data_IF_041253526248
#
_entry.id   IF_041253526248
#
_cell.length_a   1.000
_cell.length_b   1.000
_cell.length_c   1.000
_cell.angle_alpha   90.00
_cell.angle_beta   90.00
_cell.angle_gamma   90.00
#
_symmetry.space_group_name_H-M   'P 1'
#
loop_
_entity.id
_entity.type
_entity.pdbx_description
1 polymer ?
#
# COMPACT_ATOMS: atom_id res chain seq x y z
N UNK A 1 16.10 -15.81 -26.17
CA UNK A 1 14.74 -16.01 -27.38
C UNK A 1 13.67 -14.70 -26.66
N UNK A 2 13.62 -13.88 -27.25
CA UNK A 2 12.82 -12.71 -26.94
C UNK A 2 11.37 -13.74 -27.03
N UNK A 3 11.25 -13.29 -25.29
CA UNK A 3 9.70 -13.28 -25.16
C UNK A 3 8.29 -12.38 -25.31
N UNK A 4 7.81 -12.53 -25.88
CA UNK A 4 6.34 -11.74 -26.43
C UNK A 4 5.98 -10.65 -25.40
N UNK A 5 5.98 -9.38 -25.80
CA UNK A 5 5.31 -8.56 -24.38
C UNK A 5 3.99 -8.94 -24.02
N UNK A 6 4.11 -8.92 -22.87
CA UNK A 6 2.77 -9.19 -22.33
C UNK A 6 1.97 -8.52 -20.92
N UNK A 7 0.53 -7.97 -21.92
CA UNK A 7 -0.17 -6.63 -20.85
C UNK A 7 -0.56 -7.30 -19.62
N UNK A 8 0.20 -6.91 -18.60
CA UNK A 8 -0.57 -6.68 -17.16
C UNK A 8 -1.63 -5.93 -17.06
N UNK A 9 -2.88 -6.40 -16.54
CA UNK A 9 -3.75 -6.38 -15.45
C UNK A 9 -3.53 -5.05 -14.60
N UNK A 10 -2.72 -4.05 -14.55
CA UNK A 10 -2.53 -2.54 -13.37
C UNK A 10 -3.93 -1.86 -13.47
N UNK A 11 -3.82 -1.21 -12.15
CA UNK A 11 -4.89 -0.60 -11.78
C UNK A 11 -4.90 0.65 -12.97
N UNK A 12 -4.11 1.91 -12.90
CA UNK A 12 -4.75 2.29 -13.53
C UNK A 12 -3.28 3.42 -14.64
N UNK A 13 -2.99 2.33 -14.96
CA UNK A 13 -1.46 2.75 -16.11
C UNK A 13 -1.52 0.88 -16.93
N UNK A 14 -1.15 1.25 -17.79
CA UNK A 14 -0.55 0.15 -19.03
C UNK A 14 0.71 -0.01 -18.41
N UNK A 15 0.77 -1.62 -17.77
CA UNK A 15 1.76 -2.12 -17.47
C UNK A 15 2.70 -3.48 -18.47
N UNK A 16 3.43 -3.35 -19.07
CA UNK A 16 4.04 -4.68 -19.98
C UNK A 16 4.96 -5.24 -19.97
N UNK A 17 4.73 -6.32 -19.52
CA UNK A 17 5.97 -7.33 -19.00
C UNK A 17 6.87 -7.98 -20.28
N UNK A 18 8.36 -7.75 -20.03
CA UNK A 18 9.15 -8.20 -21.09
C UNK A 18 10.38 -8.96 -20.46
N UNK A 19 10.03 -10.45 -20.69
CA UNK A 19 11.19 -11.09 -19.80
C UNK A 19 10.82 -11.15 -18.82
N UNK A 20 12.19 -10.92 -18.01
CA UNK A 20 11.88 -10.28 -16.18
C UNK A 20 12.22 -8.95 -15.70
N UNK A 21 11.42 -8.14 -16.59
CA UNK A 21 11.29 -6.75 -17.18
C UNK A 21 10.01 -6.17 -16.68
N UNK A 22 9.37 -5.08 -16.08
CA UNK A 22 8.40 -4.32 -16.50
C UNK A 22 8.61 -2.64 -16.74
N UNK A 23 7.66 -2.59 -18.06
CA UNK A 23 7.71 -0.99 -18.65
C UNK A 23 6.40 -0.84 -18.26
N UNK A 24 6.92 0.51 -17.52
CA UNK A 24 5.72 1.57 -17.53
C UNK A 24 5.75 2.67 -17.82
N UNK A 25 4.29 4.07 -18.39
CA UNK A 25 4.49 5.31 -18.09
C UNK A 25 5.13 6.13 -17.39
N UNK A 26 6.44 6.74 -17.21
CA UNK A 26 6.06 7.48 -16.12
C UNK A 26 4.87 8.57 -15.69
N UNK A 27 5.02 9.14 -14.06
CA UNK A 27 4.39 10.06 -13.77
C UNK A 27 4.54 10.83 -13.32
N UNK A 28 3.80 12.08 -12.53
CA UNK A 28 3.94 12.67 -11.58
C UNK A 28 4.22 12.16 -10.32
N UNK A 29 6.07 12.53 -10.10
CA UNK A 29 6.36 11.94 -8.78
C UNK A 29 7.77 10.91 -8.98
N UNK A 30 7.68 10.41 -10.40
CA UNK A 30 8.03 9.10 -10.95
C UNK A 30 10.16 9.58 -10.74
N UNK A 31 10.48 10.67 -10.88
CA UNK A 31 11.98 10.82 -10.34
C UNK A 31 12.13 9.97 -9.03
N UNK A 32 11.29 10.80 -8.24
CA UNK A 32 11.81 10.48 -6.97
C UNK A 32 11.43 8.86 -6.05
N UNK A 33 10.53 8.22 -6.69
CA UNK A 33 10.16 6.99 -7.08
C UNK A 33 12.05 6.12 -7.73
N UNK A 34 11.91 6.43 -8.49
CA UNK A 34 13.78 5.93 -9.24
C UNK A 34 14.45 6.24 -8.44
N UNK A 35 14.88 7.09 -7.62
CA UNK A 35 15.51 7.84 -6.86
C UNK A 35 15.79 6.91 -5.55
N UNK A 36 14.42 6.68 -5.07
CA UNK A 36 14.14 5.73 -3.64
C UNK A 36 14.37 4.27 -3.89
N UNK A 37 13.65 3.85 -5.35
CA UNK A 37 14.23 2.52 -5.72
C UNK A 37 15.79 2.26 -5.40
N UNK A 38 16.35 3.27 -6.44
CA UNK A 38 17.97 3.15 -6.29
C UNK A 38 18.64 3.45 -5.16
N UNK A 39 18.07 4.05 -4.39
CA UNK A 39 18.64 4.10 -2.75
C UNK A 39 17.72 2.74 -1.70
N UNK A 40 17.09 2.52 -1.99
CA UNK A 40 16.63 0.67 -1.55
C UNK A 40 17.46 -0.34 -1.85
N UNK A 41 17.86 -0.64 -3.05
CA UNK A 41 18.35 -1.28 -3.84
C UNK A 41 20.54 -1.06 -2.65
N UNK A 42 20.11 0.30 -2.98
CA UNK A 42 22.03 0.17 -2.55
C UNK A 42 22.15 -0.19 -0.66
N UNK A 43 20.82 0.20 -0.38
CA UNK A 43 20.30 -0.42 1.42
C UNK A 43 20.49 -2.11 1.30
N UNK A 44 20.00 -2.20 0.49
CA UNK A 44 20.06 -3.27 0.90
C UNK A 44 18.46 -4.22 1.11
N UNK A 45 17.17 -3.73 0.87
CA UNK A 45 16.19 -3.69 0.50
C UNK A 45 15.84 -4.30 -0.36
N UNK A 46 15.28 -5.68 -0.25
CA UNK A 46 15.14 -6.79 -0.77
C UNK A 46 13.44 -6.91 -1.30
N UNK A 47 12.41 -6.14 -0.70
CA UNK A 47 11.33 -6.17 -1.43
C UNK A 47 11.24 -4.73 -2.70
N UNK A 48 11.62 -4.93 -2.74
CA UNK A 48 11.52 -3.13 -3.39
C UNK A 48 11.82 -3.75 -5.19
N UNK A 49 11.18 -3.66 -6.08
CA UNK A 49 12.05 -4.09 -7.87
C UNK A 49 13.25 -3.22 -7.65
N UNK A 50 13.72 -3.66 -8.11
CA UNK A 50 15.03 -2.67 -9.21
C UNK A 50 14.72 -1.81 -10.27
N UNK A 51 14.89 -0.09 -9.97
CA UNK A 51 14.85 0.42 -11.24
C UNK A 51 16.26 0.57 -11.83
N UNK A 52 16.36 -0.18 -13.60
CA UNK A 52 16.78 -0.28 -14.33
C UNK A 52 17.55 0.50 -15.55
N UNK A 53 16.75 1.57 -15.71
CA UNK A 53 16.93 2.71 -15.97
C UNK A 53 15.26 2.92 -16.96
N UNK A 54 15.64 3.70 -17.88
CA UNK A 54 14.21 4.78 -18.74
C UNK A 54 14.68 3.62 -20.25
N UNK A 55 13.46 3.28 -20.83
CA UNK A 55 13.86 2.97 -21.78
C UNK A 55 13.79 3.95 -23.10
N UNK A 56 14.30 3.82 -24.69
CA UNK A 56 14.41 4.82 -25.40
C UNK A 56 12.98 5.61 -25.59
N UNK A 57 11.58 5.44 -25.11
CA UNK A 57 10.09 6.03 -25.40
C UNK A 57 10.02 6.54 -24.09
N UNK A 58 11.23 6.57 -23.56
CA UNK A 58 10.82 7.57 -21.92
C UNK A 58 10.08 6.28 -20.86
N UNK A 59 9.91 5.20 -20.94
CA UNK A 59 9.21 4.59 -19.34
C UNK A 59 10.31 4.06 -18.92
N UNK A 60 9.91 3.74 -17.57
CA UNK A 60 10.25 3.41 -16.61
C UNK A 60 10.76 1.94 -16.72
N UNK A 61 11.96 1.29 -16.75
CA UNK A 61 12.24 -0.30 -16.47
C UNK A 61 12.68 -0.34 -15.50
N UNK A 62 11.66 -1.36 -14.97
CA UNK A 62 12.01 -2.29 -13.66
C UNK A 62 11.78 -3.19 -13.80
N UNK A 63 12.24 -4.47 -12.60
CA UNK A 63 12.57 -5.76 -12.63
C UNK A 63 11.22 -6.04 -12.35
N UNK A 64 11.15 -7.53 -13.13
CA UNK A 64 9.67 -7.82 -12.40
C UNK A 64 10.13 -9.13 -10.79
N UNK A 65 9.29 -9.03 -10.61
CA UNK A 65 9.16 -9.48 -9.23
C UNK A 65 8.02 -10.96 -9.28
N UNK A 66 8.78 -12.55 -9.18
CA UNK A 66 7.99 -13.48 -9.60
C UNK A 66 7.36 -13.56 -8.62
N UNK A 67 5.94 -14.07 -8.36
CA UNK A 67 5.08 -14.70 -7.26
C UNK A 67 3.50 -13.34 -7.91
N UNK A 68 2.66 -13.96 -6.81
CA UNK A 68 1.11 -13.33 -6.51
C UNK A 68 0.86 -12.23 -6.17
N UNK A 69 0.54 -11.04 -6.86
CA UNK A 69 -0.44 -10.26 -6.17
C UNK A 69 -1.43 -10.38 -5.60
N UNK A 70 -2.17 -10.07 -4.72
CA UNK A 70 -2.92 -10.03 -3.72
C UNK A 70 -4.47 -9.27 -4.23
N UNK A 71 -4.88 -9.71 -5.22
CA UNK A 71 -6.04 -9.09 -5.85
C UNK A 71 -7.08 -9.73 -4.47
N UNK A 72 -8.46 -8.49 -5.09
CA UNK A 72 -9.43 -9.17 -3.86
C UNK A 72 -10.97 -10.04 -5.55
N UNK A 73 -11.17 -10.53 -4.44
CA UNK A 73 -11.41 -10.95 -3.28
C UNK A 73 -10.35 -11.76 -2.55
N UNK A 74 -9.37 -11.62 -1.71
CA UNK A 74 -8.62 -12.29 -1.45
C UNK A 74 -8.39 -13.87 -1.32
N UNK A 75 -7.28 -13.87 -2.14
CA UNK A 75 -7.25 -15.47 -1.99
C UNK A 75 -7.10 -16.41 -0.85
N UNK A 76 -7.62 -17.48 -0.69
CA UNK A 76 -7.58 -18.02 0.67
C UNK A 76 -6.11 -17.88 1.35
N UNK A 77 -4.79 -18.41 0.58
CA UNK A 77 -3.57 -18.47 1.21
C UNK A 77 -3.27 -17.23 2.13
N UNK A 78 -3.88 -16.01 1.23
CA UNK A 78 -3.55 -14.62 1.31
C UNK A 78 -4.35 -14.19 2.64
N UNK A 79 -5.51 -14.96 3.20
CA UNK A 79 -6.60 -14.72 4.32
C UNK A 79 -5.68 -15.25 5.78
N UNK A 80 -4.28 -16.14 5.63
CA UNK A 80 -3.62 -16.65 6.55
C UNK A 80 -2.80 -15.79 7.27
N UNK A 81 -2.83 -15.84 8.44
CA UNK A 81 -1.41 -15.57 9.34
C UNK A 81 -0.36 -14.51 8.97
N UNK A 82 0.15 -15.78 8.22
CA UNK A 82 1.43 -15.34 7.64
C UNK A 82 1.82 -14.67 6.75
N UNK A 83 0.35 -14.64 5.89
CA UNK A 83 0.61 -13.48 5.17
C UNK A 83 0.97 -12.20 5.51
N UNK A 84 0.20 -11.81 6.65
CA UNK A 84 -0.43 -10.46 7.42
C UNK A 84 1.04 -10.38 7.74
N UNK A 85 1.96 -11.54 8.77
CA UNK A 85 3.04 -11.47 9.43
C UNK A 85 4.09 -11.10 8.55
N UNK A 86 4.23 -11.90 7.46
CA UNK A 86 5.26 -11.47 6.31
C UNK A 86 5.42 -10.00 5.90
N UNK A 87 3.94 -9.49 5.62
CA UNK A 87 3.80 -8.05 5.69
C UNK A 87 3.89 -7.08 6.14
N UNK A 88 3.33 -7.29 7.22
CA UNK A 88 4.16 -6.34 8.78
C UNK A 88 5.33 -6.75 8.85
N UNK A 89 6.39 -6.95 8.87
CA UNK A 89 7.65 -7.82 8.90
C UNK A 89 8.68 -6.39 7.85
N UNK A 90 7.89 -6.58 6.32
CA UNK A 90 8.31 -6.09 5.32
C UNK A 90 7.96 -4.79 5.51
N UNK A 91 7.04 -4.43 5.85
CA UNK A 91 6.44 -2.97 6.12
C UNK A 91 7.49 -2.04 7.29
N UNK A 92 7.81 -2.67 8.23
CA UNK A 92 8.48 -2.57 9.07
C UNK A 92 9.95 -2.18 8.73
N UNK A 93 10.51 -2.79 7.57
CA UNK A 93 12.29 -2.59 7.36
C UNK A 93 12.42 -1.63 6.38
N UNK A 94 10.56 -1.60 5.44
CA UNK A 94 10.94 -0.31 4.84
C UNK A 94 11.08 0.78 5.34
N UNK A 95 10.38 1.16 6.48
CA UNK A 95 10.28 1.95 7.60
C UNK A 95 11.41 2.06 8.38
N UNK A 96 12.34 1.35 8.62
CA UNK A 96 13.92 1.95 9.01
C UNK A 96 15.12 1.75 8.31
N UNK A 97 14.48 1.38 6.90
CA UNK A 97 15.38 1.81 6.51
C UNK A 97 15.68 2.82 5.02
N UNK A 98 14.19 3.73 5.40
CA UNK A 98 13.58 4.96 5.10
C UNK A 98 13.68 6.27 5.54
N UNK A 99 13.63 5.93 7.52
CA UNK A 99 13.63 6.58 7.96
C UNK A 99 14.45 7.91 8.20
N UNK A 100 16.05 7.84 7.63
CA UNK A 100 17.15 8.84 7.44
C UNK A 100 16.96 9.59 6.22
N UNK A 101 16.13 8.84 5.46
CA UNK A 101 16.19 9.51 3.67
C UNK A 101 14.45 10.71 3.94
N UNK A 102 13.86 10.34 5.09
CA UNK A 102 12.49 11.35 5.25
C UNK A 102 12.82 12.46 4.84
N UNK A 103 13.63 13.32 5.28
CA UNK A 103 13.78 14.67 5.27
C UNK A 103 14.67 14.95 3.99
N UNK A 104 15.34 14.53 3.16
CA UNK A 104 16.07 14.51 2.17
C UNK A 104 15.53 15.18 0.92
N UNK A 105 14.06 14.87 0.29
CA UNK A 105 13.75 15.24 -0.41
C UNK A 105 11.95 15.40 0.09
N UNK A 106 11.67 16.26 0.22
CA UNK A 106 10.20 16.29 0.20
C UNK A 106 9.36 16.82 -0.58
N UNK A 107 9.68 17.65 -1.59
CA UNK A 107 8.91 18.13 -2.67
C UNK A 107 8.99 17.01 -4.13
N UNK A 108 8.36 17.72 -4.93
CA UNK A 108 8.78 16.00 -6.33
C UNK A 108 7.54 14.48 -6.12
N UNK A 109 6.91 14.57 -5.01
CA UNK A 109 6.40 13.40 -5.23
C UNK A 109 4.56 13.62 -5.67
N UNK A 110 4.11 12.10 -5.94
CA UNK A 110 2.95 12.50 -6.50
C UNK A 110 1.97 13.14 -5.24
N UNK A 111 2.28 12.55 -3.97
CA UNK A 111 1.21 12.77 -2.90
C UNK A 111 2.20 13.68 -2.11
N UNK A 112 1.53 14.41 -1.72
CA UNK A 112 2.35 15.71 -0.30
C UNK A 112 2.66 15.33 0.72
N UNK A 113 4.03 15.54 1.21
CA UNK A 113 5.14 14.94 2.48
C UNK A 113 3.70 15.57 3.21
N UNK A 114 4.04 14.60 4.42
CA UNK A 114 2.86 14.86 5.83
C UNK A 114 3.56 15.09 6.86
N UNK A 115 3.69 15.95 7.75
CA UNK A 115 4.72 16.27 9.35
C UNK A 115 3.86 14.55 10.04
N UNK A 116 4.70 14.37 11.19
CA UNK A 116 5.91 14.38 10.94
C UNK A 116 6.74 13.35 9.62
N UNK A 117 7.68 14.27 9.72
CA UNK A 117 8.62 12.82 8.45
C UNK A 117 9.60 11.87 9.31
N UNK A 118 8.70 11.26 8.99
CA UNK A 118 9.70 9.86 10.03
C UNK A 118 10.16 8.73 9.05
N UNK A 119 9.51 8.54 8.11
CA UNK A 119 9.78 7.57 6.78
C UNK A 119 9.58 7.96 5.50
N UNK A 120 10.33 7.35 4.67
CA UNK A 120 9.57 7.73 3.50
C UNK A 120 8.05 6.19 3.37
N UNK A 121 6.58 7.01 3.48
CA UNK A 121 5.39 6.23 3.24
C UNK A 121 6.07 4.91 1.89
N UNK A 122 5.00 3.95 1.61
CA UNK A 122 4.82 3.52 0.75
C UNK A 122 3.46 4.51 -0.24
N UNK A 123 2.33 4.52 1.09
CA UNK A 123 1.17 5.22 0.81
C UNK A 123 0.44 4.23 0.27
N UNK A 124 0.12 3.58 -0.19
CA UNK A 124 -0.98 2.11 -0.79
C UNK A 124 -0.27 1.06 -0.40
N UNK A 125 0.04 0.39 0.95
CA UNK A 125 0.98 -0.74 1.15
C UNK A 125 -0.44 -2.13 1.64
N UNK A 126 -0.60 -1.82 0.78
CA UNK A 126 -2.00 -3.22 0.75
C UNK A 126 -1.83 -4.93 -0.04
N UNK A 127 -2.89 -5.64 -0.04
CA UNK A 127 -2.16 -7.03 -0.46
C UNK A 127 -1.87 -6.65 -2.04
N UNK A 128 -2.97 -6.16 -2.70
CA UNK A 128 -2.05 -5.98 -3.91
C UNK A 128 -1.86 -5.10 -4.72
N UNK A 129 -0.86 -4.50 -3.44
CA UNK A 129 0.73 -3.90 -3.59
C UNK A 129 1.78 -4.53 -3.07
N UNK A 130 1.58 -6.22 -3.00
CA UNK A 130 2.18 -7.09 -2.33
C UNK A 130 2.19 -8.27 -3.32
N UNK A 131 3.90 -8.75 -3.50
CA UNK A 131 3.62 -10.03 -4.47
C UNK A 131 4.24 -10.95 -3.14
N UNK A 132 3.61 -11.90 -3.65
CA UNK A 132 3.84 -13.45 -2.89
C UNK A 132 4.11 -14.80 -3.48
N UNK A 133 4.87 -15.46 -2.92
CA UNK A 133 4.94 -16.79 -3.30
C UNK A 133 4.06 -17.54 -1.67
N UNK A 134 3.23 -18.70 -2.47
CA UNK A 134 2.50 -18.84 -1.29
C UNK A 134 1.90 -17.76 -0.36
N UNK A 135 1.82 -17.87 0.82
CA UNK A 135 1.83 -16.99 1.99
C UNK A 135 2.50 -15.38 2.58
N UNK A 136 4.19 -16.30 1.99
CA UNK A 136 5.04 -15.47 2.55
C UNK A 136 5.20 -14.16 1.26
N UNK A 137 5.36 -13.04 1.57
CA UNK A 137 5.25 -11.50 1.04
C UNK A 137 7.09 -11.83 0.15
N UNK A 138 7.24 -11.97 -0.81
CA UNK A 138 8.65 -11.58 -1.78
C UNK A 138 8.75 -10.22 -2.44
N UNK A 139 7.97 -9.56 -2.39
CA UNK A 139 7.86 -8.40 -3.11
C UNK A 139 6.83 -6.79 -2.47
N UNK A 140 7.27 -6.17 -2.70
CA UNK A 140 5.94 -4.09 -2.25
C UNK A 140 6.18 -4.13 -3.90
N UNK A 141 5.31 -3.69 -4.70
CA UNK A 141 4.95 -3.11 -5.65
C UNK A 141 4.12 -1.76 -6.08
N UNK A 142 4.46 -0.86 -6.70
CA UNK A 142 3.59 0.46 -6.95
C UNK A 142 4.29 1.38 -6.03
N UNK A 143 5.47 2.12 -6.13
CA UNK A 143 5.42 3.23 -5.06
C UNK A 143 5.27 4.11 -5.48
N UNK A 144 4.24 4.61 -6.56
CA UNK A 144 3.62 6.14 -6.82
C UNK A 144 3.05 7.01 -6.15
N UNK A 145 2.58 6.49 -4.99
CA UNK A 145 2.27 7.20 -3.86
C UNK A 145 3.04 7.36 -2.46
N UNK A 146 4.57 6.71 -2.94
CA UNK A 146 5.15 6.95 -2.01
C UNK A 146 5.71 8.15 -1.32
N UNK A 147 5.25 8.58 -0.27
CA UNK A 147 6.32 10.05 0.41
C UNK A 147 6.47 9.98 1.50
N UNK A 148 7.41 10.96 1.83
CA UNK A 148 7.65 11.28 3.65
C UNK A 148 6.80 11.36 4.52
N UNK A 149 6.67 10.99 5.39
CA UNK A 149 4.94 10.87 6.61
C UNK A 149 5.45 10.03 7.47
N UNK A 150 4.57 10.30 8.72
CA UNK A 150 4.54 9.40 9.85
C UNK A 150 4.34 8.02 9.64
N UNK A 151 5.25 6.66 10.28
CA UNK A 151 4.93 5.56 10.12
C UNK A 151 3.39 5.23 10.48
N UNK A 152 2.57 5.47 11.10
CA UNK A 152 1.26 5.61 11.58
C UNK A 152 0.49 5.44 10.39
N UNK A 153 0.54 6.35 9.19
CA UNK A 153 -0.18 6.09 7.82
C UNK A 153 0.06 5.26 7.71
N UNK A 154 1.18 4.11 6.93
CA UNK A 154 1.06 3.52 6.38
C UNK A 154 0.53 1.93 7.17
N UNK A 155 0.95 2.40 8.40
CA UNK A 155 0.75 0.92 9.43
C UNK A 155 -1.20 1.20 9.30
N UNK A 156 -1.71 2.17 9.60
CA UNK A 156 -3.21 2.08 9.89
C UNK A 156 -3.86 1.97 8.46
N UNK A 157 -3.26 2.06 7.03
CA UNK A 157 -3.78 1.51 5.55
C UNK A 157 -3.31 -0.01 5.37
N UNK A 158 -2.25 -0.73 6.22
CA UNK A 158 -1.74 -1.67 6.21
C UNK A 158 -2.51 -2.57 7.08
N UNK A 159 -2.90 -2.06 8.31
CA UNK A 159 -4.31 -2.74 9.09
C UNK A 159 -5.49 -2.93 8.18
N UNK A 160 -6.21 -1.63 8.19
CA UNK A 160 -7.66 -1.82 7.49
C UNK A 160 -7.63 -2.79 6.41
N UNK A 161 -6.43 -2.84 5.12
CA UNK A 161 -6.15 -3.96 3.93
C UNK A 161 -6.08 -5.77 4.65
N UNK A 162 -4.89 -6.18 5.14
CA UNK A 162 -4.59 -7.04 6.05
C UNK A 162 -5.38 -7.70 6.95
N UNK A 163 -5.41 -6.93 7.62
CA UNK A 163 -6.60 -7.41 9.03
C UNK A 163 -8.20 -6.74 8.79
N UNK A 164 -8.38 -6.77 7.43
CA UNK A 164 -9.63 -6.24 6.95
C UNK A 164 -10.62 -5.73 7.78
N UNK A 165 -10.19 -4.46 8.69
CA UNK A 165 -11.06 -3.74 9.12
C UNK A 165 -12.30 -2.85 8.52
N UNK A 166 -12.94 -3.57 8.31
CA UNK A 166 -14.09 -3.22 7.21
C UNK A 166 -15.45 -3.79 7.53
N UNK A 167 -16.51 -3.01 7.36
CA UNK A 167 -17.48 -2.78 8.13
C UNK A 167 -18.31 -4.52 7.07
N UNK A 168 -19.34 -5.01 7.82
CA UNK A 168 -19.50 -7.18 7.50
C UNK A 168 -20.08 -6.99 5.87
N UNK A 169 -20.57 -5.54 5.52
CA UNK A 169 -21.30 -5.72 4.05
C UNK A 169 -19.91 -4.90 2.64
N UNK A 170 -18.89 -4.91 3.11
CA UNK A 170 -17.69 -4.72 2.56
C UNK A 170 -17.40 -6.25 2.24
N UNK A 171 -17.49 -6.19 0.61
CA UNK A 171 -17.20 -7.69 -0.38
C UNK A 171 -15.85 -7.92 0.03
N UNK A 172 -14.97 -6.59 0.47
CA UNK A 172 -13.23 -7.21 0.42
C UNK A 172 -12.97 -8.10 1.65
N UNK A 173 -13.69 -7.60 3.03
CA UNK A 173 -13.64 -7.92 4.33
C UNK A 173 -13.98 -9.42 4.08
N UNK A 174 -13.65 -10.21 5.47
CA UNK A 174 -13.84 -11.32 6.19
C UNK A 174 -13.58 -11.30 7.39
N UNK A 175 -14.04 -12.53 7.89
CA UNK A 175 -14.01 -12.58 9.42
C UNK A 175 -14.88 -11.79 10.59
N UNK A 176 -15.35 -12.41 11.51
CA UNK A 176 -15.97 -11.34 12.82
C UNK A 176 -15.29 -9.72 13.42
N UNK A 177 -15.64 -8.91 13.91
CA UNK A 177 -15.26 -8.23 14.77
C UNK A 177 -13.80 -8.54 15.53
N UNK A 178 -14.47 -9.77 16.23
CA UNK A 178 -13.35 -10.22 17.25
C UNK A 178 -11.93 -10.86 16.25
N UNK A 179 -11.91 -11.16 15.10
CA UNK A 179 -10.96 -12.06 14.17
C UNK A 179 -10.22 -10.81 13.58
N UNK A 180 -10.99 -9.66 13.36
CA UNK A 180 -10.76 -8.50 12.72
C UNK A 180 -9.67 -7.68 13.77
N UNK A 181 -9.75 -7.94 14.84
CA UNK A 181 -9.06 -7.19 16.32
C UNK A 181 -7.94 -8.06 16.25
N UNK A 182 -8.06 -9.19 16.17
CA UNK A 182 -6.88 -10.44 16.55
C UNK A 182 -5.99 -9.94 15.46
N UNK A 183 -6.14 -10.17 14.45
CA UNK A 183 -5.78 -9.75 12.93
C UNK A 183 -4.52 -8.15 13.38
N UNK A 184 -5.46 -7.25 13.44
CA UNK A 184 -5.04 -6.60 13.13
C UNK A 184 -3.89 -5.97 14.86
N UNK A 185 -4.08 -6.60 16.13
CA UNK A 185 -3.22 -6.66 16.85
C UNK A 185 -1.80 -7.46 16.74
N UNK A 186 -2.19 -8.81 15.72
CA UNK A 186 -0.84 -9.52 15.25
C UNK A 186 -0.10 -8.82 14.52
N UNK A 187 -0.58 -8.01 13.36
CA UNK A 187 0.28 -6.98 12.75
C UNK A 187 0.81 -6.19 13.53
N UNK A 188 0.37 -5.55 14.20
CA UNK A 188 1.11 -4.42 15.51
C UNK A 188 2.16 -5.24 16.08
N UNK A 189 1.74 -6.47 16.61
CA UNK A 189 2.65 -6.85 17.10
C UNK A 189 4.08 -7.61 16.65
N UNK A 190 3.94 -8.05 15.04
CA UNK A 190 4.68 -8.02 14.12
C UNK A 190 5.63 -6.88 13.56
N UNK A 191 4.91 -5.84 13.17
CA UNK A 191 5.36 -4.57 13.28
C UNK A 191 6.42 -3.91 14.32
N UNK A 192 5.88 -4.20 15.59
CA UNK A 192 6.61 -3.88 16.54
C UNK A 192 6.23 -2.80 17.13
N UNK A 193 7.16 -1.75 17.09
CA UNK A 193 6.77 -0.50 18.16
C UNK A 193 5.74 0.60 17.54
N UNK A 194 4.35 0.72 18.25
CA UNK A 194 3.35 1.30 17.32
C UNK A 194 2.54 1.83 18.36
N UNK A 195 2.07 3.45 18.40
CA UNK A 195 0.94 3.62 19.02
C UNK A 195 -0.24 2.73 19.42
N UNK A 196 -0.15 1.70 19.94
CA UNK A 196 -1.96 1.18 19.56
C UNK A 196 -3.26 1.65 19.85
N UNK A 197 -3.17 2.69 20.85
CA UNK A 197 -4.28 3.17 20.87
C UNK A 197 -4.88 4.55 20.44
N UNK A 198 -3.62 4.79 18.95
CA UNK A 198 -4.16 5.78 17.94
C UNK A 198 -4.44 5.14 16.72
N UNK A 199 -4.21 3.73 16.72
CA UNK A 199 -4.76 2.96 15.43
C UNK A 199 -5.43 3.35 14.79
N UNK A 200 -7.16 2.89 15.57
CA UNK A 200 -8.34 3.26 15.11
C UNK A 200 -8.41 4.18 14.53
N UNK A 201 -7.82 5.70 15.43
CA UNK A 201 -8.23 6.80 14.72
C UNK A 201 -7.40 7.21 13.47
N UNK A 202 -6.56 6.19 13.40
CA UNK A 202 -5.24 6.46 12.50
C UNK A 202 -6.14 5.90 11.21
N UNK A 203 -6.76 5.03 11.35
CA UNK A 203 -7.28 4.04 9.77
C UNK A 203 -8.56 5.13 9.73
N UNK A 204 -9.17 5.37 10.24
CA UNK A 204 -10.47 6.64 9.95
C UNK A 204 -10.31 7.64 9.82
N UNK A 205 -9.11 8.34 10.01
CA UNK A 205 -8.17 9.46 8.98
C UNK A 205 -7.64 9.47 7.91
N UNK A 206 -6.76 8.18 7.96
CA UNK A 206 -6.57 7.55 6.34
C UNK A 206 -7.71 7.52 5.28
N UNK A 207 -8.86 6.72 6.15
CA UNK A 207 -9.67 6.64 5.06
C UNK A 207 -10.49 7.86 4.59
N UNK A 208 -10.42 8.95 5.36
CA UNK A 208 -11.34 9.89 4.92
C UNK A 208 -10.28 10.83 4.23
N UNK A 209 -8.89 10.61 4.58
CA UNK A 209 -8.24 11.91 3.36
C UNK A 209 -8.02 10.69 2.12
N UNK A 210 -8.17 9.67 2.11
CA UNK A 210 -8.34 8.93 0.69
C UNK A 210 -9.97 9.02 0.22
N UNK A 211 -10.82 9.61 0.78
CA UNK A 211 -12.17 9.87 0.22
C UNK A 211 -12.01 11.04 -0.43
N UNK A 212 -11.26 12.38 0.29
CA UNK A 212 -11.42 13.57 0.03
C UNK A 212 -10.13 13.79 -1.36
N UNK A 213 -9.29 12.86 -0.61
CA UNK A 213 -7.78 12.75 -2.46
C UNK A 213 -8.93 12.16 -3.28
N UNK A 214 -9.84 11.15 -3.76
CA UNK A 214 -10.68 10.76 -4.54
C UNK A 214 -11.28 11.99 -5.28
N UNK A 215 -12.04 12.36 -4.71
CA UNK A 215 -13.20 13.66 -4.64
C UNK A 215 -12.62 14.36 -5.49
N UNK A 216 -11.75 14.90 -4.61
CA UNK A 216 -10.62 16.12 -5.86
C UNK A 216 -10.28 16.02 -7.15
N UNK A 217 -9.65 14.28 -7.21
CA UNK A 217 -9.04 14.34 -8.19
C UNK A 217 -10.33 14.31 -9.16
N UNK A 218 -11.43 13.59 -9.03
CA UNK A 218 -12.62 13.24 -9.71
C UNK A 218 -13.02 14.91 -9.82
N UNK A 219 -12.58 15.68 -9.46
CA UNK A 219 -13.29 17.07 -9.80
C UNK A 219 -12.19 18.05 -10.49
N UNK A 220 -11.02 17.16 -10.24
CA UNK A 220 -10.30 18.01 -11.36
C UNK A 220 -10.05 17.00 -12.98
N UNK A 221 -11.68 16.36 -13.15
CA UNK A 221 -11.68 15.47 -14.23
C UNK A 221 -10.76 14.51 -14.71
N UNK A 222 -10.24 13.60 -13.68
CA UNK A 222 -9.58 12.03 -13.64
C UNK A 222 -10.44 11.08 -13.60
N UNK A 223 -10.20 10.91 -14.81
CA UNK A 223 -11.53 9.55 -15.50
C UNK A 223 -11.54 8.26 -14.67
N UNK A 224 -10.42 8.12 -14.51
CA UNK A 224 -10.74 6.87 -13.22
C UNK A 224 -11.22 7.01 -12.11
N UNK A 225 -10.89 8.19 -11.38
CA UNK A 225 -11.40 8.53 -9.99
C UNK A 225 -12.67 9.01 -10.26
N UNK A 226 -13.27 9.27 -11.48
CA UNK A 226 -14.82 9.65 -11.66
C UNK A 226 -15.50 8.03 -11.65
N UNK A 227 -14.98 6.53 -12.30
CA UNK A 227 -15.58 6.04 -12.32
C UNK A 227 -15.40 4.78 -10.59
N UNK A 228 -14.23 5.66 -10.00
CA UNK A 228 -14.32 4.96 -8.87
C UNK A 228 -15.41 5.23 -7.67
N UNK A 229 -15.74 6.58 -8.23
CA UNK A 229 -16.64 7.73 -7.15
C UNK A 229 -18.07 6.77 -7.72
N UNK A 230 -18.57 6.78 -9.29
CA UNK A 230 -20.09 5.80 -9.49
C UNK A 230 -19.89 4.68 -9.30
N UNK A 231 -18.95 3.58 -9.04
CA UNK A 231 -18.89 2.26 -8.47
C UNK A 231 -19.36 2.41 -7.02
N UNK A 232 -19.31 3.68 -6.26
CA UNK A 232 -19.53 3.59 -4.99
C UNK A 232 -18.32 3.84 -3.86
N UNK A 233 -17.10 3.65 -4.24
CA UNK A 233 -15.67 3.23 -3.46
C UNK A 233 -15.73 4.19 -1.97
N UNK A 234 -16.10 5.53 -2.33
CA UNK A 234 -16.12 6.40 -0.99
C UNK A 234 -17.00 6.25 -0.28
N UNK A 235 -18.63 5.69 -0.81
CA UNK A 235 -19.10 5.16 0.14
C UNK A 235 -18.89 4.28 0.67
N UNK A 236 -18.12 3.02 0.35
CA UNK A 236 -17.92 2.17 1.06
C UNK A 236 -16.84 2.20 2.02
N UNK A 237 -15.98 3.46 1.80
CA UNK A 237 -14.97 3.78 2.92
C UNK A 237 -15.68 4.52 3.97
N UNK A 238 -16.48 5.27 3.61
CA UNK A 238 -17.33 5.65 4.69
C UNK A 238 -18.02 5.11 5.40
N UNK A 239 -18.61 4.28 5.33
CA UNK A 239 -19.39 3.42 5.66
C UNK A 239 -18.60 2.29 6.91
N UNK A 240 -17.16 2.00 6.31
CA UNK A 240 -16.18 1.10 6.82
C UNK A 240 -15.69 2.33 8.40
N UNK A 241 -15.49 3.86 8.18
CA UNK A 241 -15.11 4.66 9.09
C UNK A 241 -16.73 5.00 9.69
N UNK A 242 -17.53 4.44 9.50
CA UNK A 242 -18.61 4.75 10.60
C UNK A 242 -18.90 3.62 11.44
N UNK A 243 -18.43 2.15 10.91
CA UNK A 243 -18.34 0.76 11.82
C UNK A 243 -17.43 0.82 12.59
N UNK A 244 -16.39 1.73 12.45
CA UNK A 244 -15.11 1.24 12.99
C UNK A 244 -15.12 2.68 14.20
N UNK A 245 -15.88 3.15 13.82
CA UNK A 245 -15.95 4.59 15.10
C UNK A 245 -16.91 4.14 16.20
N UNK A 246 -18.37 3.13 15.61
CA UNK A 246 -18.91 2.61 16.70
C UNK A 246 -18.03 1.50 17.05
N UNK A 247 -17.42 0.56 16.51
CA UNK A 247 -16.49 -0.88 17.34
C UNK A 247 -15.42 0.07 18.18
N UNK A 248 -14.90 1.27 18.22
CA UNK A 248 -13.34 2.16 18.87
C UNK A 248 -12.74 1.71 19.53
N UNK A 249 -13.88 0.99 20.93
CA UNK A 249 -13.49 1.00 22.05
C UNK A 249 -13.10 -0.64 22.59
N UNK A 250 -14.03 -1.16 21.68
CA UNK A 250 -13.80 -2.45 21.65
C UNK A 250 -12.47 -2.91 20.61
N UNK A 251 -12.35 -2.35 19.50
CA UNK A 251 -11.31 -2.48 19.17
C UNK A 251 -9.69 -2.22 19.88
N UNK A 252 -9.85 -0.99 20.37
CA UNK A 252 -8.26 -0.20 20.67
C UNK A 252 -8.22 -1.37 22.11
N UNK A 253 -9.40 -1.62 22.83
CA UNK A 253 -9.26 -2.52 24.06
C UNK A 253 -8.26 -4.21 23.28
N UNK A 254 -8.62 -4.72 22.06
CA UNK A 254 -7.77 -5.69 22.03
C UNK A 254 -7.13 -6.03 21.13
N UNK A 255 -6.23 -4.35 21.05
CA UNK A 255 -5.06 -4.40 20.35
C UNK A 255 -3.58 -3.83 21.54
N UNK A 256 -4.13 -3.67 22.68
CA UNK A 256 -3.85 -3.60 23.83
C UNK A 256 -3.32 -4.61 24.31
#
# INVERSE_FOLDING_TARGET
MSKDPESLQGGSTEVTKVGGRVLRARRQGSTNVEWLLTVLERRGFRYSPRFLGLSDDDRQVLEFIEGQAGAYPLPEELRHDEALISAARALRLLHEVTSELATEVLDGWMLEAVEPYEVICHGDFAPYNCVFDGSRLVGIIDFDTAHPGPRIRDIAYAIYRFAPLTAPENAAGFGSLAEQARRARLFCDEYGEVNRSEIIKAVCRRLLDLVRYMRAQAAQGDTAFQSHLDDGHDTVYLRDVHYLRTNAAALTRALM
#
